data_IF_671113095229
#
_entry.id   IF_671113095229
#
_cell.length_a   1.000
_cell.length_b   1.000
_cell.length_c   1.000
_cell.angle_alpha   90.00
_cell.angle_beta   90.00
_cell.angle_gamma   90.00
#
_symmetry.space_group_name_H-M   'P 1'
#
loop_
_entity.id
_entity.type
_entity.pdbx_description
1 polymer ?
#
# COMPACT_ATOMS: atom_id res chain seq x y z
N UNK A 1 -10.85 -15.57 13.40
CA UNK A 1 -11.50 -14.73 12.68
C UNK A 1 -10.46 -13.74 13.21
N UNK A 2 -9.39 -12.05 12.72
CA UNK A 2 -9.02 -11.56 13.34
C UNK A 2 -10.00 -10.50 13.93
N UNK A 3 -9.61 -10.11 15.33
CA UNK A 3 -10.41 -9.19 15.99
C UNK A 3 -10.93 -7.99 15.44
N UNK A 4 -10.25 -7.17 14.48
CA UNK A 4 -10.09 -6.04 14.09
C UNK A 4 -9.90 -6.43 12.79
N UNK A 5 -10.30 -5.44 11.54
CA UNK A 5 -9.50 -5.22 10.48
C UNK A 5 -7.77 -4.79 10.84
N UNK A 6 -7.05 -4.86 9.74
CA UNK A 6 -6.05 -4.60 9.61
C UNK A 6 -5.55 -2.61 9.53
N UNK A 7 -4.67 -2.38 10.07
CA UNK A 7 -4.42 -1.30 10.18
C UNK A 7 -3.11 -0.51 9.48
N UNK A 8 -3.39 0.69 8.76
CA UNK A 8 -1.99 1.27 8.26
C UNK A 8 -1.36 2.19 9.27
N UNK A 9 0.07 2.51 9.10
CA UNK A 9 0.85 3.72 9.76
C UNK A 9 1.75 3.98 8.70
N UNK A 10 2.52 5.25 9.10
CA UNK A 10 3.47 5.78 8.37
C UNK A 10 2.89 6.56 7.28
N UNK A 11 1.42 6.92 6.94
CA UNK A 11 0.89 7.69 6.25
C UNK A 11 0.95 8.83 6.35
N UNK A 12 1.31 9.93 5.70
CA UNK A 12 1.87 11.58 5.58
C UNK A 12 0.36 12.12 4.96
N UNK A 13 0.12 12.99 5.52
CA UNK A 13 -1.17 14.17 5.19
C UNK A 13 -1.05 13.98 3.50
N UNK A 14 -0.19 14.41 2.89
CA UNK A 14 0.07 14.37 1.69
C UNK A 14 1.43 13.92 1.11
N UNK A 15 1.27 13.68 -0.26
CA UNK A 15 2.14 12.70 -0.88
C UNK A 15 2.47 13.77 -2.19
N UNK A 16 3.26 14.13 -2.75
CA UNK A 16 3.76 14.62 -4.22
C UNK A 16 4.46 13.65 -5.19
N UNK A 17 4.79 13.95 -6.00
CA UNK A 17 5.44 12.76 -6.93
C UNK A 17 6.94 12.90 -6.51
N UNK A 18 7.48 11.80 -6.78
CA UNK A 18 8.94 11.83 -5.79
C UNK A 18 9.26 11.41 -4.09
N UNK A 19 8.17 11.70 -4.24
CA UNK A 19 7.85 11.05 -2.25
C UNK A 19 8.34 9.87 -2.13
N UNK A 20 9.18 9.60 -1.22
CA UNK A 20 8.99 8.26 -0.59
C UNK A 20 7.56 7.83 0.04
N UNK A 21 6.81 6.58 -0.23
CA UNK A 21 5.84 5.93 0.31
C UNK A 21 6.56 5.17 1.26
N UNK A 22 6.62 5.20 2.45
CA UNK A 22 6.88 4.12 3.47
C UNK A 22 6.19 3.93 4.89
N UNK A 23 5.27 2.34 4.52
CA UNK A 23 3.94 2.49 5.65
C UNK A 23 4.15 1.19 5.56
N UNK A 24 3.53 0.83 6.67
CA UNK A 24 3.34 -0.53 7.85
C UNK A 24 1.68 -0.71 7.85
N UNK A 25 1.71 -2.27 6.94
CA UNK A 25 0.30 -2.59 7.57
C UNK A 25 0.02 -3.81 8.54
N UNK A 26 -0.74 -3.84 9.42
CA UNK A 26 -0.66 -4.51 10.58
C UNK A 26 -1.95 -5.33 11.02
N UNK A 27 -1.42 -6.81 10.79
CA UNK A 27 -2.84 -7.52 10.85
C UNK A 27 -3.66 -7.56 12.68
N UNK A 28 -5.10 -7.28 12.57
CA UNK A 28 -5.69 -8.01 14.14
C UNK A 28 -5.04 -9.26 14.05
N UNK A 29 -4.78 -9.49 15.97
CA UNK A 29 -4.48 -11.37 16.65
C UNK A 29 -5.40 -12.17 16.02
N UNK A 30 -5.19 -13.17 15.50
CA UNK A 30 -5.55 -14.49 14.67
C UNK A 30 -4.86 -15.62 15.10
N UNK A 31 -5.48 -16.96 14.60
CA UNK A 31 -4.79 -18.24 14.19
C UNK A 31 -5.98 -18.38 13.19
N UNK A 32 -5.28 -19.32 11.77
CA UNK A 32 -4.33 -19.31 11.59
C UNK A 32 -3.48 -17.63 11.58
N UNK A 33 -2.72 -17.04 11.07
CA UNK A 33 -1.54 -16.38 10.97
C UNK A 33 -2.58 -15.28 9.56
N UNK A 34 -2.96 -13.98 9.59
CA UNK A 34 -3.63 -13.41 8.44
C UNK A 34 -2.17 -13.50 7.55
N UNK A 35 -2.76 -13.80 6.15
CA UNK A 35 -1.96 -13.10 4.75
C UNK A 35 -2.16 -11.62 4.64
N UNK A 36 -1.38 -10.94 4.91
CA UNK A 36 -1.53 -9.31 3.97
C UNK A 36 -1.23 -9.06 2.60
N UNK A 37 -1.88 -8.35 2.41
CA UNK A 37 -1.66 -8.00 0.69
C UNK A 37 -1.48 -6.27 0.52
N UNK A 38 -1.12 -5.56 -0.06
CA UNK A 38 -0.73 -4.10 -0.55
C UNK A 38 -1.44 -4.22 -1.59
N UNK A 39 -1.89 -3.18 -2.16
CA UNK A 39 -3.21 -2.58 -3.73
C UNK A 39 -2.35 -1.11 -3.49
N UNK A 40 -2.54 -1.31 -4.63
CA UNK A 40 -2.49 0.57 -5.54
C UNK A 40 -3.30 0.30 -6.28
N UNK A 41 -4.49 1.60 -6.66
CA UNK A 41 -5.72 1.22 -7.70
C UNK A 41 -5.84 0.00 -7.99
N UNK A 42 -6.22 -0.75 -6.82
CA UNK A 42 -6.65 -2.59 -6.78
C UNK A 42 -5.42 -3.10 -8.14
N UNK A 43 -4.28 -2.96 -8.38
CA UNK A 43 -3.08 -3.99 -8.33
C UNK A 43 -2.45 -4.20 -7.59
N UNK A 44 -2.01 -5.46 -7.17
CA UNK A 44 -1.45 -5.84 -6.39
C UNK A 44 0.16 -6.06 -6.30
N UNK A 45 0.31 -5.10 -4.99
CA UNK A 45 1.99 -4.90 -5.39
C UNK A 45 2.87 -6.46 -4.57
N UNK A 46 3.59 -6.75 -5.09
CA UNK A 46 4.75 -7.63 -4.94
C UNK A 46 6.18 -7.02 -4.87
N UNK A 47 6.99 -8.02 -3.84
CA UNK A 47 8.55 -7.64 -3.83
C UNK A 47 8.97 -7.09 -4.70
N UNK A 48 8.85 -6.92 -5.54
CA UNK A 48 9.75 -5.98 -6.81
C UNK A 48 8.83 -4.34 -6.54
N UNK A 49 8.02 -4.65 -6.01
CA UNK A 49 7.33 -3.16 -6.20
C UNK A 49 7.62 -2.46 -4.94
N UNK A 50 8.11 -3.32 -4.14
CA UNK A 50 8.49 -2.78 -2.15
C UNK A 50 8.15 -2.75 -1.68
N UNK A 51 7.05 -4.11 -1.60
CA UNK A 51 6.58 -4.95 -0.46
C UNK A 51 7.80 -5.67 0.17
N UNK A 52 7.38 -5.20 1.38
CA UNK A 52 8.56 -6.03 2.80
C UNK A 52 7.55 -6.70 3.67
N UNK A 53 8.23 -7.93 4.09
CA UNK A 53 7.98 -9.03 4.67
C UNK A 53 8.59 -8.72 6.03
N UNK A 54 7.50 -8.57 7.30
CA UNK A 54 7.90 -8.87 8.67
C UNK A 54 7.40 -10.08 9.02
N UNK A 55 8.69 -10.44 10.25
CA UNK A 55 8.38 -11.69 10.97
C UNK A 55 7.16 -11.34 11.45
N UNK A 56 6.38 -12.88 11.46
CA UNK A 56 5.01 -12.79 13.04
C UNK A 56 5.30 -12.82 14.20
N UNK A 57 4.93 -11.96 14.64
CA UNK A 57 4.55 -11.24 16.52
C UNK A 57 3.65 -13.06 17.14
N UNK A 58 3.92 -13.25 17.38
CA UNK A 58 3.28 -14.88 18.48
C UNK A 58 2.88 -14.18 19.40
N UNK A 59 1.40 -14.17 20.29
CA UNK A 59 1.32 -13.46 21.59
C UNK A 59 0.45 -14.57 22.59
N UNK A 60 0.28 -14.59 23.21
CA UNK A 60 -0.63 -15.70 23.86
C UNK A 60 -1.15 -16.32 23.45
N UNK A 61 -2.09 -17.46 24.10
CA UNK A 61 -2.63 -18.14 23.75
C UNK A 61 -2.45 -18.99 22.04
N UNK A 62 -0.83 -18.38 21.12
CA UNK A 62 -0.65 -18.75 20.13
C UNK A 62 -1.65 -18.07 19.21
N UNK A 63 -2.32 -16.73 19.06
CA UNK A 63 -2.65 -16.16 18.94
C UNK A 63 -1.17 -15.16 17.75
N UNK A 64 -1.38 -14.55 16.52
CA UNK A 64 -0.33 -14.19 15.69
C UNK A 64 -0.58 -13.24 14.73
N UNK A 65 0.21 -11.90 15.04
CA UNK A 65 -0.06 -10.72 14.05
C UNK A 65 1.05 -10.91 12.94
N UNK A 66 0.50 -10.53 12.13
CA UNK A 66 1.21 -10.32 10.58
C UNK A 66 1.70 -8.71 10.30
N UNK A 67 2.61 -8.52 9.60
CA UNK A 67 2.95 -6.85 9.10
C UNK A 67 3.50 -7.55 8.04
N UNK A 68 3.18 -6.45 6.94
CA UNK A 68 3.47 -5.82 6.05
C UNK A 68 3.83 -4.86 5.40
N UNK A 69 5.18 -4.31 5.22
CA UNK A 69 5.66 -2.75 4.82
C UNK A 69 5.08 -2.87 3.05
N UNK A 70 5.55 -1.35 3.33
CA UNK A 70 5.26 -1.14 1.54
C UNK A 70 6.50 0.05 1.37
N UNK A 71 7.86 0.57 0.80
CA UNK A 71 8.53 0.96 0.31
C UNK A 71 9.02 1.44 -0.78
N UNK A 72 8.46 2.81 -0.91
CA UNK A 72 8.44 3.16 -2.67
C UNK A 72 8.88 4.77 -3.12
N UNK A 73 8.82 4.99 -4.11
CA UNK A 73 9.13 6.75 -4.67
C UNK A 73 7.05 6.61 -5.09
N UNK A 74 6.65 7.48 -4.98
CA UNK A 74 5.12 8.03 -5.72
C UNK A 74 5.67 8.28 -7.11
N UNK A 75 5.43 7.68 -8.12
CA UNK A 75 5.23 7.86 -8.86
C UNK A 75 4.36 8.23 -10.83
N UNK A 76 4.24 9.32 -11.70
CA UNK A 76 3.28 9.89 -12.18
C UNK A 76 1.95 8.57 -12.04
N UNK A 77 2.33 7.58 -12.76
CA UNK A 77 1.57 6.36 -13.32
C UNK A 77 0.52 5.74 -11.93
N UNK A 78 0.77 6.09 -11.20
CA UNK A 78 0.15 5.58 -9.63
C UNK A 78 -1.05 6.25 -9.16
N UNK A 79 -1.12 7.29 -10.13
CA UNK A 79 -2.35 8.49 -10.04
C UNK A 79 -3.36 8.27 -11.11
N UNK A 80 -4.81 7.63 -11.22
CA UNK A 80 -5.55 7.66 -11.29
C UNK A 80 -6.62 8.90 -11.58
N UNK A 81 -6.71 9.43 -12.65
CA UNK A 81 -7.53 10.88 -12.51
C UNK A 81 -7.16 11.84 -11.17
N UNK A 82 -5.83 11.76 -11.36
CA UNK A 82 -5.18 12.37 -9.99
C UNK A 82 -4.63 11.90 -8.72
N UNK A 83 -5.54 10.69 -8.51
CA UNK A 83 -5.62 10.11 -7.25
C UNK A 83 -5.02 8.39 -6.86
N UNK A 84 -4.81 8.02 -5.87
CA UNK A 84 -3.85 7.13 -5.92
C UNK A 84 -4.90 6.39 -4.65
N UNK A 85 -5.19 5.29 -4.38
CA UNK A 85 -5.91 4.33 -3.82
C UNK A 85 -4.74 3.47 -3.30
N UNK A 86 -4.63 3.60 -2.07
CA UNK A 86 -3.56 2.63 -1.15
C UNK A 86 -5.10 1.48 -0.62
N UNK A 87 -5.09 0.29 -0.55
CA UNK A 87 -5.42 -0.91 0.59
C UNK A 87 -4.91 -1.96 0.87
N UNK A 88 -4.83 -2.09 2.30
CA UNK A 88 -4.39 -3.44 2.91
C UNK A 88 -5.20 -4.44 2.90
N UNK A 89 -5.24 -5.43 2.46
CA UNK A 89 -6.60 -6.66 2.74
C UNK A 89 -5.36 -7.76 3.53
N UNK A 90 -6.23 -8.37 4.52
CA UNK A 90 -5.68 -8.92 5.66
C UNK A 90 -6.71 -10.68 5.60
N UNK A 91 -6.34 -11.07 4.73
CA UNK A 91 -7.18 -12.86 4.35
C UNK A 91 -6.49 -13.64 5.28
N UNK A 92 -7.37 -14.47 5.58
CA UNK A 92 -7.21 -16.13 6.60
C UNK A 92 -7.14 -16.85 5.05
N UNK A 93 -5.99 -17.60 5.47
CA UNK A 93 -6.24 -19.33 4.36
C UNK A 93 -7.13 -20.11 4.79
N UNK A 94 -7.68 -20.69 3.86
CA UNK A 94 -8.80 -21.37 4.53
C UNK A 94 -8.21 -23.05 5.11
N UNK A 95 -8.51 -23.09 6.28
CA UNK A 95 -7.88 -24.30 7.02
C UNK A 95 -9.15 -25.31 7.35
N UNK A 96 -8.99 -26.23 6.79
CA UNK A 96 -10.21 -27.68 7.23
C UNK A 96 -9.25 -28.21 8.39
N UNK A 97 -9.95 -28.74 9.22
CA UNK A 97 -9.61 -29.36 10.17
C UNK A 97 -10.35 -30.93 10.68
N UNK A 98 -9.47 -31.60 10.02
CA UNK A 98 -9.30 -32.86 9.92
C UNK A 98 -9.06 -33.99 11.45
N UNK A 99 -9.79 -33.79 11.97
CA UNK A 99 -9.31 -34.55 13.33
C UNK A 99 -8.17 -32.86 14.57
N UNK A 100 -7.10 -33.27 15.03
CA UNK A 100 -6.19 -32.46 15.39
C UNK A 100 -5.30 -32.13 14.48
N UNK A 101 -5.44 -32.17 13.37
CA UNK A 101 -4.56 -31.87 12.25
C UNK A 101 -5.15 -30.64 11.44
N UNK A 102 -3.87 -30.03 11.08
CA UNK A 102 -4.56 -28.50 10.00
C UNK A 102 -4.24 -29.04 8.98
N UNK A 103 -5.56 -28.93 8.15
CA UNK A 103 -5.21 -29.14 6.80
C UNK A 103 -5.30 -27.91 5.51
N UNK A 104 -4.42 -27.36 4.92
CA UNK A 104 -4.42 -26.28 3.96
C UNK A 104 -5.65 -27.01 2.87
N UNK A 105 -6.93 -26.15 2.86
CA UNK A 105 -7.92 -26.09 1.89
C UNK A 105 -7.76 -24.78 0.63
N UNK A 106 -7.88 -25.80 -0.43
CA UNK A 106 -7.89 -25.29 -1.98
C UNK A 106 -9.37 -24.18 -1.18
N UNK A 107 -10.13 -24.05 -0.69
CA UNK A 107 -11.55 -23.18 -0.28
C UNK A 107 -11.27 -22.02 -0.79
N UNK A 108 -12.22 -21.37 -1.12
CA UNK A 108 -12.25 -19.29 -1.13
C UNK A 108 -11.71 -18.87 0.13
N UNK A 109 -11.06 -17.66 0.21
CA UNK A 109 -10.61 -16.92 1.28
C UNK A 109 -11.93 -16.72 2.27
N UNK A 110 -11.54 -16.79 3.71
CA UNK A 110 -12.74 -17.05 4.21
C UNK A 110 -13.67 -15.51 4.71
N UNK A 111 -12.75 -14.41 5.03
CA UNK A 111 -12.93 -13.10 5.64
C UNK A 111 -11.77 -12.67 4.89
N UNK A 112 -12.13 -11.21 4.32
CA UNK A 112 -11.28 -10.41 3.73
C UNK A 112 -11.23 -9.10 4.80
N UNK A 113 -11.02 -8.64 5.51
CA UNK A 113 -10.87 -7.36 6.46
C UNK A 113 -9.91 -6.56 5.69
N UNK A 114 -10.12 -5.25 5.58
CA UNK A 114 -9.37 -4.02 4.46
C UNK A 114 -9.36 -2.56 5.25
N UNK A 115 -7.96 -2.58 5.13
CA UNK A 115 -8.12 -0.75 5.29
C UNK A 115 -7.51 -0.10 3.87
N UNK A 116 -7.97 1.16 3.68
CA UNK A 116 -7.88 2.14 2.81
C UNK A 116 -7.52 3.16 2.94
N UNK A 117 -6.73 4.11 2.13
CA UNK A 117 -6.85 5.41 2.28
C UNK A 117 -6.77 5.98 0.64
N UNK A 118 -7.09 7.41 0.44
CA UNK A 118 -6.68 7.99 -0.89
C UNK A 118 -5.83 8.88 -1.10
N UNK A 119 -4.83 9.32 -1.71
CA UNK A 119 -3.96 10.20 -1.86
C UNK A 119 -4.22 11.21 -2.73
N UNK A 120 -3.99 12.41 -2.54
CA UNK A 120 -4.51 13.18 -4.14
C UNK A 120 -3.19 13.62 -4.60
N UNK A 121 -2.54 13.51 -5.56
CA UNK A 121 -1.67 13.92 -6.23
C UNK A 121 -1.66 15.47 -6.69
N UNK A 122 -1.14 16.39 -5.61
CA UNK A 122 -0.68 17.98 -6.72
C UNK A 122 0.49 17.51 -7.64
N UNK A 123 0.00 17.81 -9.36
CA UNK A 123 0.75 18.21 -10.18
C UNK A 123 0.98 19.55 -10.19
N UNK A 124 1.91 20.17 -9.55
CA UNK A 124 2.55 21.85 -10.05
C UNK A 124 2.31 21.41 -11.55
N UNK A 125 1.53 21.76 -12.30
CA UNK A 125 1.96 22.21 -13.76
C UNK A 125 2.90 23.24 -13.66
N UNK A 126 4.10 22.94 -13.92
CA UNK A 126 5.20 24.10 -14.19
C UNK A 126 4.38 24.69 -15.44
N UNK A 127 3.96 26.00 -15.30
CA UNK A 127 3.02 26.50 -16.17
C UNK A 127 4.60 27.10 -16.68
N UNK A 128 5.51 26.69 -17.40
CA UNK A 128 6.94 27.14 -17.76
C UNK A 128 6.23 28.09 -18.73
N UNK A 129 5.85 29.66 -18.46
CA UNK A 129 5.70 30.63 -19.71
C UNK A 129 6.83 30.64 -21.08
N UNK A 130 6.49 30.14 -21.90
CA UNK A 130 7.66 29.66 -22.77
C UNK A 130 7.43 31.37 -23.52
N UNK A 131 6.30 32.31 -22.82
CA UNK A 131 6.44 33.56 -23.55
C UNK A 131 7.26 34.29 -22.88
N UNK A 132 7.72 34.08 -21.52
CA UNK A 132 8.35 34.65 -20.41
C UNK A 132 9.81 34.30 -21.24
N UNK A 133 10.21 32.78 -21.70
CA UNK A 133 11.64 32.48 -22.01
C UNK A 133 11.96 33.32 -23.44
N UNK A 134 10.89 33.02 -24.38
CA UNK A 134 10.92 33.66 -25.64
C UNK A 134 11.20 35.15 -25.69
N UNK A 135 10.63 35.91 -25.07
CA UNK A 135 10.70 37.82 -24.34
C UNK A 135 12.55 37.69 -23.91
N UNK A 136 12.76 36.71 -22.89
CA UNK A 136 14.20 36.76 -22.95
C UNK A 136 15.37 36.79 -23.69
N UNK A 137 15.02 35.59 -24.72
CA UNK A 137 15.87 35.16 -25.69
C UNK A 137 16.13 36.17 -26.83
N UNK A 138 14.81 37.20 -27.09
CA UNK A 138 14.87 37.93 -28.24
C UNK A 138 15.53 39.30 -27.35
N UNK A 139 15.35 39.80 -26.20
CA UNK A 139 16.06 40.85 -25.79
C UNK A 139 17.94 40.52 -25.95
N UNK A 140 18.37 39.47 -25.30
CA UNK A 140 19.50 39.00 -25.80
C UNK A 140 20.50 39.00 -27.09
N UNK A 141 19.62 38.52 -28.04
CA UNK A 141 19.64 38.39 -29.33
C UNK A 141 19.50 40.34 -30.15
N UNK A 142 19.40 41.72 -29.40
CA UNK A 142 19.52 42.27 -29.87
C UNK A 142 20.69 43.30 -29.41
N UNK A 143 20.86 42.94 -28.41
CA UNK A 143 22.16 43.82 -27.70
C UNK A 143 23.41 42.98 -27.88
#
# INVERSE_FOLDING_TARGET
MPSHGPHITGEKKQYMIGDELNLNCTSGKSYPASILHWYINDEQMTERDGVIKYPNAVHAHGLVTTALGLSMNVKPYHFNKGVMKLRCVASLSPVVWQGHHVVHSNAPLLDNREASFLVRGYSEKVRGNIILAISICILVLIT
#
